data_IF_191796553441
#
_entry.id   IF_191796553441
#
_cell.length_a   1.000
_cell.length_b   1.000
_cell.length_c   1.000
_cell.angle_alpha   90.00
_cell.angle_beta   90.00
_cell.angle_gamma   90.00
#
_symmetry.space_group_name_H-M   'P 1'
#
loop_
_entity.id
_entity.type
_entity.pdbx_description
1 polymer ?
#
# COMPACT_ATOMS: atom_id res chain seq x y z
N UNK A 1 -9.44 12.96 -7.90
CA UNK A 1 -9.57 11.60 -7.22
C UNK A 1 -8.62 11.84 -5.67
N UNK A 2 -9.41 11.21 -4.61
CA UNK A 2 -8.84 10.95 -3.36
C UNK A 2 -7.64 10.59 -3.01
N UNK A 3 -6.79 10.49 -2.25
CA UNK A 3 -5.34 9.69 -1.90
C UNK A 3 -5.17 8.00 -1.74
N UNK A 4 -6.59 8.47 -1.72
CA UNK A 4 -7.00 6.63 -0.89
C UNK A 4 -7.20 5.70 -2.49
N UNK A 5 -7.95 6.65 -3.45
CA UNK A 5 -8.12 5.74 -4.81
C UNK A 5 -6.59 5.84 -5.28
N UNK A 6 -5.97 7.33 -5.51
CA UNK A 6 -4.84 7.32 -6.11
C UNK A 6 -3.82 6.47 -5.94
N UNK A 7 -3.63 5.66 -4.35
CA UNK A 7 -2.85 5.18 -3.73
C UNK A 7 -3.34 3.39 -4.28
N UNK A 8 -4.78 3.05 -4.43
CA UNK A 8 -5.22 1.98 -4.88
C UNK A 8 -5.03 1.77 -6.31
N UNK A 9 -5.07 2.62 -6.85
CA UNK A 9 -4.70 2.18 -8.95
C UNK A 9 -3.72 2.35 -9.44
N UNK A 10 -2.60 2.82 -8.23
CA UNK A 10 -1.11 2.88 -8.34
C UNK A 10 -0.89 1.66 -7.80
N UNK A 11 -1.56 1.15 -6.94
CA UNK A 11 -0.87 -0.02 -6.16
C UNK A 11 -1.21 -1.46 -7.53
N UNK A 12 -2.76 -1.78 -7.83
CA UNK A 12 -2.86 -2.48 -8.76
C UNK A 12 -2.63 -2.06 -10.41
N UNK A 13 -2.32 -0.80 -10.58
CA UNK A 13 -1.64 -0.98 -11.53
C UNK A 13 0.47 -1.37 -11.70
N UNK A 14 0.74 -0.68 -10.26
CA UNK A 14 1.89 -1.13 -10.46
C UNK A 14 2.20 -2.86 -10.30
N UNK A 15 1.58 -3.77 -9.61
CA UNK A 15 1.24 -5.11 -9.86
C UNK A 15 0.64 -6.10 -10.92
N UNK A 16 -0.20 -5.36 -11.26
CA UNK A 16 -0.38 -5.55 -12.89
C UNK A 16 0.49 -5.40 -14.16
N UNK A 17 1.21 -4.56 -14.10
CA UNK A 17 2.39 -4.40 -14.81
C UNK A 17 4.07 -5.41 -14.30
N UNK A 18 4.10 -5.71 -13.27
CA UNK A 18 5.27 -6.76 -12.84
C UNK A 18 4.68 -8.33 -13.53
N UNK A 19 3.75 -8.12 -13.02
CA UNK A 19 2.88 -9.65 -13.43
C UNK A 19 2.32 -9.56 -15.39
N UNK A 20 2.68 -8.64 -16.02
CA UNK A 20 2.43 -8.73 -17.23
C UNK A 20 3.83 -9.26 -17.65
N UNK A 21 4.64 -8.59 -17.41
CA UNK A 21 6.27 -8.55 -17.61
C UNK A 21 6.66 -10.60 -17.48
N UNK A 22 6.51 -10.98 -15.67
CA UNK A 22 6.67 -12.31 -15.37
C UNK A 22 5.74 -13.08 -16.68
N UNK A 23 4.39 -13.41 -16.60
CA UNK A 23 3.68 -14.05 -16.98
C UNK A 23 4.15 -14.46 -18.80
N UNK A 24 3.98 -12.86 -19.56
CA UNK A 24 4.65 -12.81 -20.85
C UNK A 24 5.95 -13.03 -21.29
N UNK A 25 7.05 -12.67 -20.70
CA UNK A 25 8.33 -13.01 -20.54
C UNK A 25 9.31 -13.00 -19.23
N UNK A 26 8.65 -14.38 -19.07
CA UNK A 26 9.47 -14.60 -17.48
C UNK A 26 11.19 -14.80 -17.76
N UNK A 27 11.73 -15.93 -18.87
CA UNK A 27 12.59 -15.66 -19.15
C UNK A 27 14.09 -14.58 -19.50
N UNK A 28 12.95 -13.43 -20.44
CA UNK A 28 13.59 -12.21 -20.50
C UNK A 28 13.70 -11.59 -18.94
N UNK A 29 12.61 -11.46 -18.14
CA UNK A 29 13.26 -11.33 -16.50
C UNK A 29 14.40 -12.45 -15.91
N UNK A 30 14.02 -13.46 -16.06
CA UNK A 30 15.19 -13.80 -15.52
C UNK A 30 16.84 -13.84 -16.14
N UNK A 31 16.87 -13.61 -17.30
CA UNK A 31 17.54 -13.42 -17.54
C UNK A 31 18.26 -12.06 -17.29
N UNK A 32 17.63 -11.03 -16.92
CA UNK A 32 17.79 -9.44 -17.00
C UNK A 32 18.53 -10.05 -15.45
N UNK A 33 18.00 -10.28 -14.17
CA UNK A 33 18.30 -10.28 -13.03
C UNK A 33 19.45 -11.54 -12.92
N UNK A 34 20.02 -12.63 -13.78
CA UNK A 34 20.60 -13.40 -13.53
C UNK A 34 22.30 -12.51 -13.58
N UNK A 35 23.76 -13.16 -12.78
CA UNK A 35 24.63 -12.09 -12.60
C UNK A 35 25.84 -12.94 -14.01
N UNK A 36 25.49 -14.14 -13.91
CA UNK A 36 26.05 -14.22 -15.25
C UNK A 36 24.96 -14.77 -16.47
N UNK A 37 24.41 -14.41 -17.63
CA UNK A 37 23.76 -14.44 -18.77
C UNK A 37 23.86 -15.98 -18.75
N UNK A 38 22.91 -16.89 -18.66
CA UNK A 38 22.62 -18.22 -19.13
C UNK A 38 20.76 -18.31 -19.51
N UNK A 39 20.44 -19.26 -20.32
CA UNK A 39 18.97 -19.69 -20.74
C UNK A 39 18.48 -19.65 -19.22
N UNK A 40 17.42 -19.42 -18.88
CA UNK A 40 16.00 -19.42 -17.79
C UNK A 40 15.82 -20.96 -17.91
N UNK A 41 15.70 -21.72 -16.50
CA UNK A 41 15.58 -23.01 -16.19
C UNK A 41 13.73 -23.29 -16.21
N UNK A 42 13.70 -24.65 -16.91
CA UNK A 42 11.84 -24.53 -16.71
C UNK A 42 11.68 -24.31 -15.06
N UNK A 43 12.24 -24.42 -14.65
CA UNK A 43 11.78 -24.21 -12.55
C UNK A 43 11.72 -22.48 -12.23
N UNK A 44 13.27 -21.92 -13.03
CA UNK A 44 12.68 -20.95 -12.71
C UNK A 44 11.47 -19.86 -13.44
N UNK A 45 11.12 -19.92 -14.89
CA UNK A 45 9.88 -19.39 -15.59
C UNK A 45 8.79 -19.99 -15.10
N UNK A 46 8.78 -21.45 -14.35
CA UNK A 46 7.83 -21.69 -13.76
C UNK A 46 7.71 -20.56 -12.49
N UNK A 47 8.26 -20.87 -11.35
CA UNK A 47 8.24 -19.91 -10.38
C UNK A 47 8.03 -18.59 -10.81
N UNK A 48 8.60 -17.66 -11.81
CA UNK A 48 8.15 -16.84 -12.44
C UNK A 48 6.55 -16.02 -12.63
N UNK A 49 5.79 -17.41 -13.56
CA UNK A 49 4.77 -17.19 -13.59
C UNK A 49 3.84 -17.55 -12.97
N UNK A 50 4.36 -18.07 -12.14
CA UNK A 50 2.99 -18.71 -10.59
C UNK A 50 2.92 -17.12 -9.67
N UNK A 51 4.60 -16.43 -10.06
CA UNK A 51 4.96 -15.03 -9.12
C UNK A 51 3.78 -14.36 -9.83
N UNK A 52 3.92 -14.36 -10.88
CA UNK A 52 3.25 -13.53 -12.00
C UNK A 52 1.68 -13.30 -11.81
N UNK A 53 1.11 -15.03 -11.95
CA UNK A 53 0.13 -15.15 -11.20
C UNK A 53 -1.08 -14.71 -10.19
N UNK A 54 0.11 -14.58 -9.31
CA UNK A 54 -0.47 -14.50 -7.41
C UNK A 54 -0.12 -12.28 -7.98
N UNK A 55 0.61 -12.09 -8.40
CA UNK A 55 0.42 -10.50 -8.05
C UNK A 55 -0.90 -9.90 -9.19
N UNK A 56 -0.90 -10.59 -10.15
CA UNK A 56 -2.38 -9.73 -11.19
C UNK A 56 -3.54 -10.45 -9.71
N UNK A 57 -3.20 -11.70 -9.17
CA UNK A 57 -4.84 -11.79 -8.33
C UNK A 57 -4.57 -10.87 -7.33
N UNK A 58 -3.38 -10.60 -6.35
CA UNK A 58 -3.08 -9.23 -5.52
C UNK A 58 -3.62 -7.97 -6.05
N UNK A 59 -3.70 -7.41 -7.35
CA UNK A 59 -4.00 -6.82 -7.56
C UNK A 59 -5.54 -6.63 -7.94
N UNK A 60 -5.90 -7.69 -8.53
CA UNK A 60 -7.09 -7.85 -9.06
C UNK A 60 -8.39 -7.37 -7.11
N UNK A 61 -7.58 -8.43 -6.63
CA UNK A 61 -7.94 -8.35 -4.65
C UNK A 61 -8.15 -7.03 -4.24
N UNK A 62 -6.83 -6.45 -4.50
CA UNK A 62 -6.60 -4.62 -3.95
C UNK A 62 -7.64 -3.71 -4.83
N UNK A 63 -8.09 -4.00 -5.97
CA UNK A 63 -9.38 -3.10 -6.65
C UNK A 63 -10.84 -3.52 -6.17
N UNK A 64 -11.04 -4.90 -5.82
CA UNK A 64 -12.08 -5.25 -5.18
C UNK A 64 -12.50 -4.95 -3.91
N UNK A 65 -11.51 -5.02 -2.87
CA UNK A 65 -11.52 -4.94 -1.27
C UNK A 65 -11.53 -3.23 -1.00
N UNK A 66 -11.03 -2.76 -1.82
CA UNK A 66 -10.85 -1.01 -1.75
C UNK A 66 -12.32 -0.55 -1.62
N UNK A 67 -13.39 -1.46 -3.03
CA UNK A 67 -14.65 -0.88 -3.19
C UNK A 67 -14.24 -0.15 -4.59
N UNK A 68 -13.43 -0.12 -5.34
CA UNK A 68 -13.20 0.35 -6.49
C UNK A 68 -13.79 -0.31 -7.80
N UNK A 69 -14.25 -1.13 -7.72
CA UNK A 69 -15.02 -1.28 -8.45
C UNK A 69 -16.06 -1.56 -7.83
N UNK A 70 -17.32 -1.42 -8.23
CA UNK A 70 -18.97 -0.62 -7.85
C UNK A 70 -19.33 -2.13 -7.82
N UNK A 71 -19.62 -3.16 -6.82
CA UNK A 71 -20.35 -4.50 -6.62
C UNK A 71 -21.71 -4.63 -7.05
N UNK A 72 -22.37 -3.42 -6.69
CA UNK A 72 -23.98 -3.12 -6.73
C UNK A 72 -23.80 -1.93 -6.91
N UNK A 73 -25.49 -1.60 -8.32
CA UNK A 73 -25.83 -0.62 -8.80
C UNK A 73 -26.46 0.60 -8.05
N UNK A 74 -26.29 0.21 -6.35
CA UNK A 74 -26.74 1.09 -5.53
C UNK A 74 -25.77 2.10 -4.89
N UNK A 75 -24.73 2.46 -5.42
CA UNK A 75 -23.30 3.03 -4.63
C UNK A 75 -23.12 3.91 -5.57
N UNK A 76 -23.73 5.26 -5.31
CA UNK A 76 -23.45 6.57 -5.88
C UNK A 76 -22.25 7.76 -5.42
N UNK A 77 -21.91 7.32 -4.29
CA UNK A 77 -20.92 7.72 -3.21
C UNK A 77 -19.54 7.15 -3.06
N UNK A 78 -18.37 7.92 -3.37
CA UNK A 78 -17.13 6.98 -3.10
C UNK A 78 -17.13 6.59 -1.46
N UNK A 79 -15.82 5.31 -1.93
CA UNK A 79 -15.59 4.47 -0.68
C UNK A 79 -14.62 5.17 0.03
N UNK A 80 -14.50 5.28 1.34
CA UNK A 80 -13.86 6.08 2.26
C UNK A 80 -13.29 5.19 3.06
N UNK A 81 -11.81 5.04 3.56
CA UNK A 81 -10.87 4.90 4.74
C UNK A 81 -11.50 5.00 6.01
N UNK A 82 -12.56 5.64 6.08
CA UNK A 82 -13.40 5.60 7.12
C UNK A 82 -13.76 3.95 8.19
N UNK A 83 -13.66 3.84 9.24
CA UNK A 83 -14.12 2.30 9.95
C UNK A 83 -15.55 2.66 9.84
N UNK A 84 -16.15 3.69 10.01
CA UNK A 84 -17.97 3.51 9.60
C UNK A 84 -18.45 3.59 8.28
N UNK A 85 -17.62 3.43 6.93
CA UNK A 85 -17.56 2.81 5.99
C UNK A 85 -17.91 1.56 5.69
N UNK A 86 -19.55 1.85 5.67
CA UNK A 86 -20.34 0.45 5.47
C UNK A 86 -20.15 -0.18 4.01
N UNK A 87 -19.44 0.57 3.04
CA UNK A 87 -19.80 0.28 1.58
C UNK A 87 -18.26 -1.16 0.99
N UNK A 88 -16.96 -0.20 2.10
CA UNK A 88 -15.89 -1.52 1.68
C UNK A 88 -15.22 -1.45 3.38
N UNK A 89 -15.67 -2.70 4.01
CA UNK A 89 -15.12 -2.74 5.22
C UNK A 89 -13.31 -2.97 5.01
N UNK A 90 -13.27 -3.64 4.02
CA UNK A 90 -12.21 -4.45 3.79
C UNK A 90 -11.24 -3.18 3.58
N UNK A 91 -11.44 -1.46 2.91
CA UNK A 91 -10.81 -0.87 2.74
C UNK A 91 -9.31 -0.72 3.40
N UNK A 92 -9.71 -0.17 4.96
CA UNK A 92 -8.45 0.18 5.69
C UNK A 92 -7.34 -1.30 5.96
N UNK A 93 -8.11 -2.38 5.92
CA UNK A 93 -7.11 -3.57 6.07
C UNK A 93 -6.02 -4.17 4.42
N UNK A 94 -6.85 -3.78 3.64
CA UNK A 94 -6.27 -3.82 2.69
C UNK A 94 -5.36 -2.46 2.08
N UNK A 95 -5.15 -1.33 2.39
CA UNK A 95 -4.53 -0.46 2.49
C UNK A 95 -3.36 -0.90 2.99
N UNK A 96 -3.39 -0.86 4.59
CA UNK A 96 -2.42 -1.50 5.49
C UNK A 96 -1.70 -2.65 4.65
N UNK A 97 -2.40 -3.57 4.51
CA UNK A 97 -1.74 -4.89 3.76
C UNK A 97 -0.31 -4.63 3.02
N UNK A 98 -1.35 -3.88 1.93
CA UNK A 98 -0.48 -3.47 0.52
C UNK A 98 0.38 -2.54 0.89
N UNK A 99 0.16 -1.70 1.90
CA UNK A 99 1.92 -0.80 2.53
C UNK A 99 2.61 -1.54 2.88
N UNK A 100 2.35 -2.66 3.78
CA UNK A 100 3.17 -3.47 4.04
C UNK A 100 4.01 -4.11 3.24
N UNK A 101 2.97 -4.51 2.41
CA UNK A 101 3.46 -5.46 1.59
C UNK A 101 4.72 -4.84 0.33
N UNK A 102 4.24 -3.25 0.20
CA UNK A 102 5.35 -1.79 -0.62
C UNK A 102 6.51 -1.49 0.35
N UNK A 103 6.24 -1.65 1.43
CA UNK A 103 7.86 -1.72 2.74
C UNK A 103 8.44 -2.41 2.47
N UNK A 104 8.07 -4.10 3.00
CA UNK A 104 9.19 -4.84 2.80
C UNK A 104 9.33 -5.28 1.25
N UNK A 105 8.92 -4.89 0.24
CA UNK A 105 9.42 -5.76 -1.08
C UNK A 105 10.39 -4.91 -1.63
N UNK A 106 10.31 -3.30 -1.37
CA UNK A 106 10.86 -1.94 -1.49
C UNK A 106 12.25 -2.45 -0.83
N UNK A 107 12.59 -2.45 0.98
CA UNK A 107 13.15 -3.26 1.63
C UNK A 107 14.29 -4.17 0.81
N UNK A 108 13.82 -5.04 0.17
CA UNK A 108 14.16 -6.58 0.28
C UNK A 108 15.09 -5.92 -1.20
N UNK A 109 14.12 -5.31 -2.31
CA UNK A 109 14.79 -4.54 -3.33
C UNK A 109 16.49 -4.28 -3.06
N UNK A 110 15.97 -3.21 -2.14
CA UNK A 110 17.32 -2.21 -1.62
C UNK A 110 18.55 -3.35 -0.94
N UNK A 111 18.41 -4.61 -0.77
CA UNK A 111 19.63 -5.34 -0.42
C UNK A 111 20.22 -6.25 -1.27
N UNK A 112 19.47 -6.34 -2.36
CA UNK A 112 19.62 -7.04 -3.74
C UNK A 112 20.49 -5.39 -4.58
N UNK A 113 19.41 -4.54 -4.43
CA UNK A 113 20.27 -3.39 -4.83
C UNK A 113 21.61 -3.02 -4.13
N UNK A 114 21.81 -3.20 -3.54
CA UNK A 114 23.16 -2.67 -2.77
C UNK A 114 23.80 -3.90 -3.01
N UNK A 115 23.79 -5.02 -2.90
CA UNK A 115 24.39 -5.97 -3.40
C UNK A 115 25.18 -5.95 -4.68
N UNK A 116 24.62 -5.99 -5.49
CA UNK A 116 24.80 -6.75 -6.69
C UNK A 116 24.99 -4.86 -7.91
N UNK A 117 24.00 -4.05 -7.42
CA UNK A 117 24.17 -3.17 -8.32
C UNK A 117 23.26 -3.08 -9.62
N UNK A 118 22.74 -3.89 -10.01
CA UNK A 118 21.57 -3.69 -10.49
C UNK A 118 20.29 -2.87 -10.68
N UNK A 119 20.08 -2.20 -12.19
CA UNK A 119 19.42 -1.03 -11.74
C UNK A 119 17.85 -1.66 -12.01
N UNK A 120 17.79 -2.60 -12.29
CA UNK A 120 16.43 -3.25 -11.75
C UNK A 120 15.81 -2.84 -10.91
N UNK A 121 16.81 -3.13 -9.64
CA UNK A 121 16.40 -3.36 -8.39
C UNK A 121 16.36 -1.88 -7.98
N UNK A 122 16.83 -0.84 -8.44
CA UNK A 122 16.48 0.31 -8.00
C UNK A 122 15.06 1.05 -8.32
N UNK A 123 14.97 0.62 -10.04
CA UNK A 123 13.47 0.94 -10.03
C UNK A 123 12.27 0.54 -9.00
N UNK A 124 12.76 -1.09 -8.55
CA UNK A 124 11.63 -1.71 -7.91
C UNK A 124 11.77 -1.50 -6.11
N UNK A 125 12.89 -0.52 -5.88
CA UNK A 125 12.98 -0.08 -4.68
C UNK A 125 12.58 1.74 -4.78
N UNK A 126 12.19 2.36 -5.66
CA UNK A 126 11.70 3.51 -5.68
C UNK A 126 10.55 3.40 -5.95
N UNK A 127 9.49 2.53 -6.66
CA UNK A 127 8.33 2.30 -7.12
C UNK A 127 8.05 1.61 -5.29
N UNK A 128 8.31 0.98 -5.06
CA UNK A 128 7.72 -0.01 -3.59
C UNK A 128 8.16 1.30 -2.41
N UNK A 129 8.78 1.50 -2.67
CA UNK A 129 9.21 2.71 -1.49
C UNK A 129 8.20 4.37 -1.22
N UNK A 130 7.90 4.56 -2.63
CA UNK A 130 6.82 5.50 -3.50
C UNK A 130 5.33 5.21 -2.84
N UNK A 131 5.35 3.75 -2.79
CA UNK A 131 3.78 3.66 -2.88
C UNK A 131 3.57 3.12 -1.44
N UNK A 132 4.95 2.64 -0.72
CA UNK A 132 4.65 2.42 1.07
C UNK A 132 4.77 3.56 1.29
N UNK A 133 5.15 4.94 1.24
CA UNK A 133 5.26 5.79 1.73
C UNK A 133 3.63 7.05 1.66
N UNK A 134 3.23 6.61 -0.10
CA UNK A 134 1.56 7.23 0.07
C UNK A 134 0.95 6.39 0.54
N UNK A 135 1.32 4.83 1.09
CA UNK A 135 -0.07 4.09 1.94
C UNK A 135 0.32 4.40 3.56
N UNK A 136 1.01 5.06 3.96
CA UNK A 136 1.69 5.12 4.95
C UNK A 136 0.69 6.55 5.49
N UNK A 137 0.75 7.47 4.47
CA UNK A 137 0.30 8.59 4.47
C UNK A 137 -1.54 8.51 4.52
N UNK A 138 -1.91 7.63 3.66
CA UNK A 138 -3.35 7.11 3.70
C UNK A 138 -3.36 6.79 4.87
N UNK A 139 -2.91 5.86 5.38
CA UNK A 139 -3.20 5.59 7.05
C UNK A 139 -3.13 6.81 8.06
N UNK A 140 -2.37 7.17 8.19
CA UNK A 140 -1.82 8.14 9.29
C UNK A 140 -3.15 9.37 9.20
N UNK A 141 -3.64 9.98 7.94
CA UNK A 141 -3.69 11.28 7.58
C UNK A 141 -5.00 10.90 6.86
N UNK A 142 -5.29 9.65 6.19
CA UNK A 142 -6.88 9.98 5.11
C UNK A 142 -7.94 9.15 5.82
N UNK A 143 -7.72 8.75 7.32
CA UNK A 143 -8.89 8.30 7.84
C UNK A 143 -8.97 9.28 9.02
N UNK A 144 -9.55 9.88 8.32
CA UNK A 144 -9.44 11.34 9.62
C UNK A 144 -10.87 12.15 8.74
N UNK A 145 -12.32 12.08 8.90
CA UNK A 145 -13.07 13.15 9.97
C UNK A 145 -12.37 13.04 10.94
N UNK A 146 -12.11 14.40 11.81
CA UNK A 146 -11.29 14.51 13.00
C UNK A 146 -12.15 13.86 14.11
N UNK A 147 -11.40 13.23 15.10
CA UNK A 147 -12.63 12.45 16.12
C UNK A 147 -12.66 13.96 17.17
N UNK A 148 -13.01 14.88 16.87
CA UNK A 148 -13.50 16.55 17.11
C UNK A 148 -14.90 15.73 18.19
N UNK A 149 -14.23 16.11 19.98
CA UNK A 149 -15.36 15.47 20.45
C UNK A 149 -16.55 16.59 20.32
N UNK A 150 -17.41 16.12 20.09
CA UNK A 150 -18.86 17.03 19.74
C UNK A 150 -19.15 17.68 21.46
N UNK A 151 -18.68 17.27 22.43
CA UNK A 151 -18.48 17.67 23.52
C UNK A 151 -18.10 19.18 24.04
N UNK A 152 -16.96 19.17 23.31
CA UNK A 152 -15.73 20.21 23.96
C UNK A 152 -15.23 20.59 22.33
N UNK A 153 -15.59 20.13 21.41
CA UNK A 153 -15.08 20.60 20.23
C UNK A 153 -13.41 20.46 19.81
N UNK A 154 -13.01 20.08 20.58
CA UNK A 154 -11.28 19.60 20.79
C UNK A 154 -11.47 18.34 19.72
N UNK A 155 -9.99 18.74 18.58
CA UNK A 155 -9.76 17.43 18.00
C UNK A 155 -8.92 15.99 19.70
N UNK A 156 -9.58 15.11 19.45
CA UNK A 156 -9.07 14.43 20.55
C UNK A 156 -7.81 13.31 19.70
N UNK A 157 -7.59 13.31 19.21
CA UNK A 157 -6.19 12.85 18.27
C UNK A 157 -5.03 13.76 18.92
N UNK A 158 -4.73 14.87 19.42
CA UNK A 158 -4.02 15.93 19.86
C UNK A 158 -3.03 15.60 20.65
N UNK A 159 -3.27 14.38 21.24
CA UNK A 159 -2.11 13.46 22.51
C UNK A 159 -2.03 12.73 22.37
N UNK A 160 -2.20 11.67 20.67
CA UNK A 160 -1.75 10.14 20.70
C UNK A 160 -0.90 9.80 19.76
N UNK A 161 -0.20 8.24 19.86
CA UNK A 161 0.91 8.41 19.20
C UNK A 161 0.06 8.04 17.97
N UNK A 162 1.58 8.13 16.53
CA UNK A 162 3.09 8.32 16.96
C UNK A 162 3.49 9.61 17.24
N UNK A 163 2.82 10.60 17.24
CA UNK A 163 3.38 12.18 17.37
C UNK A 163 2.37 12.77 18.59
N UNK A 164 3.15 12.34 19.91
CA UNK A 164 2.56 12.74 21.02
C UNK A 164 2.58 14.38 21.04
N UNK A 165 2.03 15.34 21.26
CA UNK A 165 1.94 16.66 21.42
C UNK A 165 1.71 16.84 22.48
N UNK A 166 2.90 17.43 23.66
CA UNK A 166 2.90 17.92 24.54
C UNK A 166 2.12 19.10 24.74
N UNK A 167 1.95 19.81 23.82
CA UNK A 167 1.52 21.37 24.22
C UNK A 167 -0.10 20.85 23.90
N UNK A 168 -0.52 20.42 23.35
CA UNK A 168 -2.14 19.95 23.44
C UNK A 168 -2.17 18.78 24.72
N UNK A 169 -1.14 18.37 25.37
CA UNK A 169 -1.36 17.71 26.49
C UNK A 169 -1.32 19.14 27.75
N UNK A 170 -0.95 20.24 27.97
CA UNK A 170 -0.80 20.56 28.80
C UNK A 170 -2.25 21.60 28.93
N UNK A 171 -3.16 21.41 27.73
CA UNK A 171 -4.49 22.15 28.16
C UNK A 171 -5.80 21.13 28.64
N UNK A 172 -5.22 19.95 28.98
CA UNK A 172 -5.81 18.98 29.50
C UNK A 172 -5.62 18.64 30.93
N UNK A 173 -4.34 18.97 31.03
CA UNK A 173 -3.52 18.86 32.17
C UNK A 173 -4.24 19.38 34.30
N UNK A 174 -5.17 20.66 33.70
CA UNK A 174 -5.94 21.60 34.85
C UNK A 174 -7.38 20.81 35.00
N UNK A 175 -7.54 19.65 34.33
CA UNK A 175 -9.04 19.11 34.63
C UNK A 175 -9.31 17.50 35.36
N UNK A 176 -8.11 17.23 35.98
CA UNK A 176 -7.84 16.03 36.61
C UNK A 176 -7.82 16.02 37.88
N UNK A 177 -8.41 17.27 38.70
CA UNK A 177 -8.55 17.30 40.24
C UNK A 177 -10.28 18.42 40.23
N UNK A 178 -11.09 17.21 40.46
CA UNK A 178 -12.73 17.91 41.08
C UNK A 178 -13.28 16.50 40.56
#
# INVERSE_FOLDING_TARGET
MDVFHAYTYSTAGWLSLQSLALITGPSMIVSMLLDETRPASSIEVYLARCLGFSLLTLAVLTALLTGSIPLTNTTSEAVTTEDSDTKAPYALPTLMLTSAFHATTGLYAYTWWVSRGQGTFLVAVTMHAFLAAIGLWCVLFASSDGKISRRTGADKRTAGFPFANSEAAKKHAGKKGL
#
